data_IF_218808906232
#
_entry.id   IF_218808906232
#
_cell.length_a   1.000
_cell.length_b   1.000
_cell.length_c   1.000
_cell.angle_alpha   90.00
_cell.angle_beta   90.00
_cell.angle_gamma   90.00
#
_symmetry.space_group_name_H-M   'P 1'
#
loop_
_entity.id
_entity.type
_entity.pdbx_description
1 polymer ?
#
# COMPACT_ATOMS: atom_id res chain seq x y z
N UNK A 1 1.27 -21.99 0.09
CA UNK A 1 2.27 -21.27 0.40
C UNK A 1 2.55 -20.93 2.00
N UNK A 2 3.30 -21.39 3.00
CA UNK A 2 3.86 -20.89 3.86
C UNK A 2 4.73 -19.83 4.21
N UNK A 3 4.67 -18.87 5.22
CA UNK A 3 5.46 -17.96 5.37
C UNK A 3 5.70 -17.86 6.51
N UNK A 4 6.49 -18.03 7.45
CA UNK A 4 7.01 -18.66 8.80
C UNK A 4 8.19 -17.75 9.00
N UNK A 5 8.56 -17.37 10.00
CA UNK A 5 9.10 -16.40 11.03
C UNK A 5 10.94 -17.11 11.58
N UNK A 6 10.94 -18.28 11.42
CA UNK A 6 11.92 -18.81 12.03
C UNK A 6 13.47 -18.52 12.03
N UNK A 7 13.58 -17.71 10.76
CA UNK A 7 14.69 -16.87 10.44
C UNK A 7 14.74 -15.33 11.02
N UNK A 8 13.51 -15.03 11.59
CA UNK A 8 14.09 -14.28 12.97
C UNK A 8 13.40 -14.35 13.95
N UNK A 9 13.91 -15.12 14.66
CA UNK A 9 13.21 -15.50 15.79
C UNK A 9 11.89 -15.75 16.16
N UNK A 10 10.39 -16.10 14.96
CA UNK A 10 9.40 -16.36 15.42
C UNK A 10 8.98 -14.54 15.06
N UNK A 11 9.85 -13.29 14.71
CA UNK A 11 9.49 -12.51 14.25
C UNK A 11 9.09 -11.88 13.10
N UNK A 12 7.60 -11.85 12.50
CA UNK A 12 7.47 -11.39 10.93
C UNK A 12 7.62 -10.02 10.95
N UNK A 13 8.03 -8.99 11.67
CA UNK A 13 8.34 -7.84 11.34
C UNK A 13 9.16 -7.50 9.75
N UNK A 14 9.38 -8.05 9.51
CA UNK A 14 10.40 -8.13 8.51
C UNK A 14 10.40 -9.01 7.00
N UNK A 15 8.89 -9.63 7.38
CA UNK A 15 8.44 -11.02 6.34
C UNK A 15 8.47 -9.80 4.97
N UNK A 16 8.93 -9.08 4.17
CA UNK A 16 8.70 -8.57 3.56
C UNK A 16 8.56 -8.94 1.37
N UNK A 17 8.31 -7.94 0.44
CA UNK A 17 8.43 -8.54 -0.92
C UNK A 17 8.32 -10.11 -1.28
N UNK A 18 7.02 -10.33 -1.25
CA UNK A 18 6.49 -11.55 -1.97
C UNK A 18 5.22 -11.60 -1.97
N UNK A 19 4.78 -12.66 -2.96
CA UNK A 19 3.58 -12.74 -3.48
C UNK A 19 2.87 -13.66 -3.38
N UNK A 20 1.82 -13.90 -2.96
CA UNK A 20 0.65 -16.07 -3.58
C UNK A 20 -0.71 -15.22 -4.46
N UNK A 21 -0.48 -15.45 -5.73
CA UNK A 21 -1.38 -15.39 -6.99
C UNK A 21 -1.93 -16.46 -7.33
N UNK A 22 -3.40 -16.76 -7.32
CA UNK A 22 -3.99 -17.59 -8.90
C UNK A 22 -4.23 -19.06 -8.16
N UNK A 23 -3.84 -19.52 -7.00
CA UNK A 23 -4.01 -21.05 -6.42
C UNK A 23 -4.75 -21.03 -5.55
N UNK A 24 -4.74 -22.71 -5.59
CA UNK A 24 -5.87 -23.46 -4.93
C UNK A 24 -4.89 -24.23 -3.82
N UNK A 25 -5.00 -24.21 -2.05
CA UNK A 25 -3.95 -24.82 -1.09
C UNK A 25 -4.54 -25.60 0.04
N UNK A 26 -4.40 -26.38 -0.69
CA UNK A 26 -4.62 -27.60 0.64
C UNK A 26 -3.58 -28.05 1.67
N UNK A 27 -3.41 -27.50 3.11
CA UNK A 27 -2.88 -27.11 3.97
C UNK A 27 -2.50 -28.99 4.48
N UNK A 28 -1.39 -29.93 4.41
CA UNK A 28 -1.21 -31.12 5.04
C UNK A 28 -1.97 -31.11 5.90
N UNK A 29 -1.82 -30.32 6.86
CA UNK A 29 -1.92 -30.48 8.73
C UNK A 29 -3.19 -29.60 9.19
N UNK A 30 -3.67 -28.98 7.88
CA UNK A 30 -5.14 -27.87 8.25
C UNK A 30 -4.86 -26.79 8.19
N UNK A 31 -3.20 -26.55 8.83
CA UNK A 31 -3.04 -24.56 8.30
C UNK A 31 -2.14 -24.03 7.69
N UNK A 32 -2.29 -23.43 6.72
CA UNK A 32 -1.80 -22.53 5.96
C UNK A 32 -0.97 -21.23 6.48
N UNK A 33 -0.27 -21.43 7.02
CA UNK A 33 0.71 -20.36 8.00
C UNK A 33 0.92 -19.22 6.94
N UNK A 34 0.57 -17.74 7.15
CA UNK A 34 1.43 -16.79 6.42
C UNK A 34 1.52 -15.67 6.70
N UNK A 35 2.73 -15.63 7.91
CA UNK A 35 2.75 -15.01 8.97
C UNK A 35 3.86 -13.82 8.14
N UNK A 36 2.79 -12.76 7.75
CA UNK A 36 4.36 -11.66 7.10
C UNK A 36 3.82 -9.87 7.57
N UNK A 37 4.23 -9.53 7.09
CA UNK A 37 4.66 -7.95 6.93
C UNK A 37 4.02 -6.95 5.72
N UNK A 38 4.41 -5.96 5.55
CA UNK A 38 4.13 -5.39 4.78
C UNK A 38 4.42 -5.58 2.51
N UNK A 39 4.12 -5.27 2.07
CA UNK A 39 4.23 -5.79 0.76
C UNK A 39 4.07 -7.07 0.45
N UNK A 40 3.48 -7.66 0.91
CA UNK A 40 3.24 -9.33 0.81
C UNK A 40 1.63 -9.67 0.57
N UNK A 41 1.56 -9.56 -0.91
CA UNK A 41 0.18 -9.59 -1.02
C UNK A 41 -0.71 -11.32 -1.25
N UNK A 42 -1.71 -10.87 -0.90
CA UNK A 42 -2.30 -12.43 -1.16
C UNK A 42 -3.60 -12.29 -2.04
N UNK A 43 -3.25 -12.44 -3.42
CA UNK A 43 -4.53 -12.03 -4.26
C UNK A 43 -5.16 -14.00 -4.68
N UNK A 44 -6.19 -13.89 -4.93
CA UNK A 44 -7.00 -15.05 -5.95
C UNK A 44 -6.86 -15.94 -5.34
N UNK A 45 -6.65 -16.25 -4.32
CA UNK A 45 -6.10 -17.68 -3.30
C UNK A 45 -7.23 -18.38 -2.72
N UNK A 46 -7.16 -19.55 -2.66
CA UNK A 46 -8.42 -20.65 -2.49
C UNK A 46 -7.62 -21.27 -1.27
N UNK A 47 -7.86 -20.94 0.28
CA UNK A 47 -6.99 -22.16 0.93
C UNK A 47 -8.16 -22.61 1.79
N UNK A 48 -8.11 -23.92 1.44
CA UNK A 48 -9.32 -24.70 2.13
C UNK A 48 -8.53 -25.28 3.58
N UNK A 49 -8.97 -24.32 4.32
CA UNK A 49 -8.24 -25.00 6.06
C UNK A 49 -8.20 -23.73 6.58
N UNK A 50 -7.45 -23.36 7.42
CA UNK A 50 -6.98 -22.35 8.84
C UNK A 50 -5.83 -21.70 8.16
N UNK A 51 -6.27 -20.46 8.20
CA UNK A 51 -4.72 -19.63 7.97
C UNK A 51 -4.12 -18.78 8.63
N UNK A 52 -3.41 -18.85 9.60
CA UNK A 52 -2.98 -17.87 10.69
C UNK A 52 -1.42 -16.96 10.07
N UNK A 53 -1.88 -15.84 10.69
CA UNK A 53 -1.32 -14.32 9.69
C UNK A 53 -0.11 -14.38 10.35
N UNK A 54 0.70 -15.18 11.95
CA UNK A 54 1.17 -14.53 12.53
C UNK A 54 2.27 -15.93 12.59
N UNK A 55 3.59 -15.70 13.11
CA UNK A 55 3.89 -17.02 12.94
C UNK A 55 3.46 -17.90 15.07
N UNK A 56 2.99 -17.43 15.51
CA UNK A 56 2.21 -17.91 16.83
C UNK A 56 3.23 -17.80 17.78
N UNK A 57 2.87 -17.88 19.30
CA UNK A 57 3.21 -17.66 20.69
C UNK A 57 3.16 -16.12 20.81
N UNK A 58 4.55 -15.23 20.42
CA UNK A 58 5.06 -14.05 21.46
C UNK A 58 4.95 -13.39 19.83
N UNK A 59 5.16 -13.96 18.77
CA UNK A 59 6.25 -13.41 17.75
C UNK A 59 4.78 -11.86 16.63
N UNK A 60 5.68 -10.86 16.73
CA UNK A 60 5.39 -9.84 16.02
C UNK A 60 5.06 -9.97 14.62
N UNK A 61 3.93 -9.11 14.34
CA UNK A 61 3.85 -9.36 12.95
C UNK A 61 2.70 -8.11 12.40
N UNK A 62 3.26 -7.16 11.49
CA UNK A 62 2.63 -5.91 10.92
C UNK A 62 2.14 -5.63 9.39
N UNK A 63 1.26 -7.10 8.80
CA UNK A 63 0.84 -7.04 7.78
C UNK A 63 -0.33 -6.01 7.44
N UNK A 64 -1.64 -6.62 6.39
CA UNK A 64 -1.09 -7.11 5.63
C UNK A 64 -2.61 -6.90 4.40
N UNK A 65 -2.07 -7.75 3.34
CA UNK A 65 -3.40 -7.77 2.35
C UNK A 65 -3.81 -8.23 1.88
N UNK A 66 -5.39 -8.86 2.02
CA UNK A 66 -5.43 -9.84 1.45
C UNK A 66 -6.76 -9.60 0.13
N UNK A 67 -7.17 -10.09 -1.33
CA UNK A 67 -8.19 -9.97 -2.11
C UNK A 67 -8.41 -10.50 -2.74
N UNK A 68 -9.84 -11.06 -3.23
CA UNK A 68 -9.97 -11.33 -4.35
C UNK A 68 -10.19 -13.08 -3.68
N UNK A 69 -10.20 -13.48 -2.26
CA UNK A 69 -9.21 -14.65 -2.36
C UNK A 69 -10.74 -15.46 -1.46
N UNK A 70 -10.55 -16.91 -1.40
CA UNK A 70 -11.51 -17.43 -0.20
C UNK A 70 -10.56 -18.44 0.27
N UNK A 71 -11.15 -17.98 1.64
CA UNK A 71 -10.52 -18.72 3.43
C UNK A 71 -11.06 -19.32 4.09
N UNK A 72 -11.02 -20.95 4.11
CA UNK A 72 -12.23 -21.14 5.44
C UNK A 72 -12.27 -20.76 6.76
N UNK A 73 -11.12 -20.46 7.23
CA UNK A 73 -10.83 -19.62 8.46
C UNK A 73 -9.78 -18.91 8.54
N UNK A 74 -9.20 -17.42 8.95
CA UNK A 74 -8.50 -16.99 8.92
C UNK A 74 -8.03 -16.35 10.63
N UNK A 75 -6.50 -16.56 11.21
CA UNK A 75 -6.97 -15.88 12.66
C UNK A 75 -5.89 -15.32 12.55
N UNK A 76 -5.73 -13.55 12.62
CA UNK A 76 -5.04 -13.07 13.02
C UNK A 76 -4.18 -12.85 13.56
N UNK A 77 -3.44 -13.56 14.54
CA UNK A 77 -3.24 -14.03 15.72
C UNK A 77 -2.55 -12.83 16.30
N UNK A 78 -1.52 -12.28 16.36
CA UNK A 78 -0.51 -10.84 16.84
C UNK A 78 -0.73 -9.77 15.99
N UNK A 79 -1.15 -10.26 14.33
CA UNK A 79 -0.97 -9.03 13.74
C UNK A 79 -1.77 -7.82 13.88
N UNK A 80 -0.76 -6.83 13.69
CA UNK A 80 -1.24 -5.89 14.06
C UNK A 80 -3.01 -4.93 13.60
N UNK A 81 -2.61 -5.10 12.49
CA UNK A 81 -3.65 -4.69 11.48
C UNK A 81 -3.80 -5.59 10.13
N UNK A 82 -4.63 -5.23 9.64
CA UNK A 82 -5.11 -5.88 8.00
C UNK A 82 -5.65 -5.55 7.04
N UNK A 83 -5.84 -5.54 6.06
CA UNK A 83 -7.42 -4.88 4.96
C UNK A 83 -7.39 -6.41 4.38
N UNK A 84 -8.46 -6.80 4.35
CA UNK A 84 -9.13 -7.98 3.54
C UNK A 84 -10.26 -7.57 1.98
N UNK A 85 -10.07 -7.37 1.38
CA UNK A 85 -11.08 -6.83 0.47
C UNK A 85 -11.90 -8.10 -0.65
N UNK A 86 -13.04 -7.71 -1.21
CA UNK A 86 -13.81 -8.85 -1.91
C UNK A 86 -13.17 -9.94 -1.95
N UNK A 87 -13.53 -10.71 -1.10
CA UNK A 87 -12.80 -12.10 -0.52
C UNK A 87 -14.08 -12.62 0.33
N UNK A 88 -14.11 -14.15 -0.14
CA UNK A 88 -14.83 -15.22 1.25
C UNK A 88 -14.19 -15.46 2.16
N UNK A 89 -14.61 -15.32 3.50
CA UNK A 89 -14.23 -16.04 4.87
C UNK A 89 -15.15 -16.96 5.52
N UNK A 90 -14.74 -18.29 5.57
CA UNK A 90 -15.50 -18.92 6.50
C UNK A 90 -15.48 -18.37 7.76
N UNK A 91 -14.73 -17.92 8.21
CA UNK A 91 -14.76 -17.06 9.74
C UNK A 91 -13.32 -16.23 9.55
N UNK A 92 -13.54 -15.27 10.73
CA UNK A 92 -11.95 -13.96 10.93
C UNK A 92 -12.17 -14.37 12.43
N UNK A 93 -10.86 -14.84 12.67
CA UNK A 93 -10.98 -15.00 14.18
C UNK A 93 -9.24 -14.08 14.82
N UNK A 94 -9.88 -13.06 15.54
CA UNK A 94 -8.81 -12.08 16.53
C UNK A 94 -8.66 -10.68 15.88
N UNK A 95 -8.35 -9.94 16.85
CA UNK A 95 -7.85 -8.62 16.01
C UNK A 95 -6.91 -7.84 17.21
N UNK A 96 -5.81 -7.15 16.80
CA UNK A 96 -5.10 -6.12 17.69
C UNK A 96 -5.54 -4.36 17.30
N UNK A 97 -5.08 -3.68 16.54
CA UNK A 97 -5.66 -2.49 16.09
C UNK A 97 -5.98 -2.33 15.44
N UNK A 98 -6.18 -2.60 14.22
CA UNK A 98 -6.45 -1.67 12.69
C UNK A 98 -7.25 -3.30 12.02
N UNK A 99 -8.49 -3.95 12.24
CA UNK A 99 -8.88 -4.91 11.04
C UNK A 99 -9.70 -4.41 10.12
N UNK A 100 -10.00 -4.40 8.90
CA UNK A 100 -10.57 -3.44 7.36
C UNK A 100 -11.44 -4.51 7.01
N UNK A 101 -12.13 -4.47 6.43
CA UNK A 101 -12.86 -5.33 5.40
C UNK A 101 -13.85 -4.74 5.02
N UNK A 102 -13.92 -4.67 3.10
CA UNK A 102 -14.50 -3.93 2.09
C UNK A 102 -15.23 -5.04 1.19
N UNK A 103 -16.20 -5.17 1.26
CA UNK A 103 -16.87 -5.94 0.24
C UNK A 103 -16.42 -7.32 0.63
N UNK A 104 -16.50 -7.60 1.79
CA UNK A 104 -16.06 -9.40 2.12
C UNK A 104 -17.29 -10.06 2.58
N UNK A 105 -17.20 -11.03 1.71
CA UNK A 105 -18.20 -11.78 2.61
C UNK A 105 -18.27 -12.63 3.60
N UNK A 106 -18.87 -13.25 4.60
CA UNK A 106 -18.08 -13.51 5.81
C UNK A 106 -17.38 -12.71 6.78
N UNK A 107 -17.04 -11.14 6.71
CA UNK A 107 -16.68 -10.59 7.40
C UNK A 107 -17.13 -10.93 8.45
N UNK A 108 -16.45 -10.34 9.62
CA UNK A 108 -17.51 -10.06 10.95
C UNK A 108 -18.23 -8.72 10.73
N UNK A 109 -19.04 -8.77 12.06
CA UNK A 109 -19.71 -7.59 12.35
C UNK A 109 -19.01 -6.37 12.35
N UNK A 110 -19.12 -4.63 11.94
CA UNK A 110 -18.42 -3.85 12.39
C UNK A 110 -18.45 -3.46 13.81
N UNK A 111 -16.97 -3.58 14.56
CA UNK A 111 -17.74 -2.74 15.93
C UNK A 111 -15.73 -2.78 16.02
N UNK A 112 -15.49 -1.31 16.73
CA UNK A 112 -14.56 -0.41 16.77
C UNK A 112 -14.79 0.35 18.23
N UNK A 113 -13.73 -0.18 19.13
CA UNK A 113 -12.34 -0.29 18.69
C UNK A 113 -12.27 -1.54 19.74
N UNK A 114 -13.14 -2.11 20.18
CA UNK A 114 -12.70 -3.90 21.02
C UNK A 114 -14.06 -4.63 20.60
N UNK A 115 -13.61 -6.00 19.46
CA UNK A 115 -12.36 -5.61 18.79
C UNK A 115 -12.23 -4.64 17.42
N UNK A 116 -11.35 -4.49 17.05
CA UNK A 116 -11.24 -3.52 16.27
C UNK A 116 -11.44 -3.62 14.71
N UNK A 117 -12.75 -3.99 14.54
CA UNK A 117 -13.12 -4.62 13.04
C UNK A 117 -14.00 -3.47 12.33
N UNK A 118 -13.35 -2.47 11.57
CA UNK A 118 -13.70 -1.98 10.51
C UNK A 118 -14.63 -2.64 8.86
N UNK A 119 -15.57 -2.31 9.07
CA UNK A 119 -16.52 -3.01 7.82
C UNK A 119 -17.46 -2.28 6.98
N UNK A 120 -17.15 -2.22 6.11
CA UNK A 120 -17.41 -1.07 4.79
C UNK A 120 -18.57 -2.60 4.14
N UNK A 121 -19.42 -2.58 3.52
CA UNK A 121 -20.36 -3.59 2.86
C UNK A 121 -19.82 -3.59 1.38
N UNK A 122 -19.44 -2.83 0.86
CA UNK A 122 -18.84 -2.95 -0.61
C UNK A 122 -17.94 -2.41 -0.97
N UNK A 123 -17.10 -3.14 -2.17
CA UNK A 123 -16.01 -1.91 -2.49
C UNK A 123 -16.42 -0.95 -3.73
N UNK A 124 -16.76 0.28 -3.51
CA UNK A 124 -17.35 0.89 -4.56
C UNK A 124 -16.87 1.02 -5.98
N UNK A 125 -15.73 0.85 -6.40
CA UNK A 125 -14.88 0.54 -7.57
C UNK A 125 -13.68 0.33 -7.57
N UNK A 126 -13.56 -0.80 -8.39
CA UNK A 126 -11.97 -1.91 -8.30
C UNK A 126 -11.82 -2.59 -9.48
N UNK A 127 -11.08 -3.12 -10.34
CA UNK A 127 -10.28 -3.89 -11.25
C UNK A 127 -9.31 -5.14 -10.53
N UNK A 128 -9.57 -5.94 -10.50
CA UNK A 128 -9.03 -6.56 -9.74
C UNK A 128 -7.46 -6.90 -11.26
N UNK A 129 -6.45 -7.21 -9.79
CA UNK A 129 -4.58 -7.18 -10.65
C UNK A 129 -4.60 -8.42 -11.89
N UNK A 130 -4.47 -7.25 -13.48
CA UNK A 130 -3.38 -8.23 -14.58
C UNK A 130 -2.45 -9.25 -13.84
N UNK A 131 -3.15 -11.10 -14.41
CA UNK A 131 -2.15 -11.93 -13.91
C UNK A 131 -1.63 -12.88 -15.43
N UNK A 132 -0.64 -13.69 -15.10
CA UNK A 132 0.18 -14.16 -16.43
C UNK A 132 -0.58 -15.57 -16.10
N UNK A 133 -1.21 -16.12 -17.19
CA UNK A 133 -1.64 -17.69 -16.91
C UNK A 133 -1.46 -18.57 -18.49
N UNK A 134 -1.71 -19.82 -18.60
CA UNK A 134 -1.84 -20.67 -19.32
C UNK A 134 -2.82 -20.57 -20.62
N UNK A 135 -3.17 -20.05 -21.33
CA UNK A 135 -4.23 -20.00 -22.74
C UNK A 135 -3.97 -21.61 -22.49
N UNK A 136 -4.30 -22.70 -22.65
CA UNK A 136 -4.21 -23.70 -23.42
C UNK A 136 -2.92 -24.05 -23.31
N UNK A 137 -1.80 -24.02 -24.02
CA UNK A 137 -0.47 -24.55 -24.30
C UNK A 137 0.88 -22.72 -24.01
N UNK A 138 -0.21 -21.57 -24.37
CA UNK A 138 0.58 -20.28 -24.69
C UNK A 138 0.43 -19.63 -23.52
N UNK A 139 1.30 -18.86 -23.52
CA UNK A 139 1.13 -17.89 -22.55
C UNK A 139 0.24 -16.05 -22.70
N UNK A 140 -0.73 -16.07 -21.50
CA UNK A 140 -1.06 -14.92 -21.83
C UNK A 140 -1.50 -14.26 -20.52
N UNK A 141 -1.57 -12.92 -20.79
CA UNK A 141 -2.20 -12.11 -19.04
C UNK A 141 -3.54 -12.15 -19.81
N UNK A 142 -3.98 -12.30 -18.04
CA UNK A 142 -5.72 -11.99 -18.24
C UNK A 142 -5.64 -10.78 -17.12
N UNK A 143 -6.64 -10.34 -17.90
CA UNK A 143 -7.14 -8.68 -17.62
C UNK A 143 -8.61 -8.62 -17.11
N UNK A 144 -9.04 -8.70 -15.33
CA UNK A 144 -10.10 -8.63 -14.91
C UNK A 144 -11.09 -7.25 -15.38
N UNK A 145 -12.02 -7.96 -15.90
CA UNK A 145 -13.17 -6.72 -15.43
C UNK A 145 -13.18 -5.62 -14.74
N UNK A 146 -13.89 -4.49 -14.80
CA UNK A 146 -13.69 -3.74 -14.00
C UNK A 146 -15.38 -3.90 -12.64
N UNK A 147 -15.42 -3.82 -11.20
CA UNK A 147 -16.64 -3.80 -10.61
C UNK A 147 -16.73 -2.79 -9.96
N UNK A 148 -18.20 -2.63 -9.81
CA UNK A 148 -18.50 -1.68 -8.98
C UNK A 148 -19.22 -1.97 -7.98
N UNK A 149 -19.64 -1.57 -6.59
CA UNK A 149 -20.09 -1.84 -5.72
C UNK A 149 -20.05 -3.16 -5.05
N UNK A 150 -18.62 -3.69 -5.31
CA UNK A 150 -18.53 -5.50 -5.37
C UNK A 150 -18.12 -5.90 -4.01
N UNK A 151 -19.11 -7.01 -4.04
CA UNK A 151 -18.58 -7.66 -2.78
C UNK A 151 -18.47 -9.16 -3.18
N UNK A 152 -17.24 -10.01 -2.35
CA UNK A 152 -16.90 -11.22 -2.50
C UNK A 152 -15.96 -11.74 -3.81
N UNK A 153 -15.84 -12.84 -4.15
CA UNK A 153 -14.56 -12.97 -5.10
C UNK A 153 -15.01 -13.28 -6.26
N UNK A 154 -14.48 -12.44 -7.21
CA UNK A 154 -14.74 -12.66 -8.86
C UNK A 154 -14.99 -13.85 -9.59
N UNK A 155 -14.48 -14.78 -9.39
CA UNK A 155 -14.90 -16.28 -9.65
C UNK A 155 -15.50 -17.46 -8.61
N UNK A 156 -16.69 -16.82 -8.41
CA UNK A 156 -17.30 -17.65 -7.47
C UNK A 156 -18.76 -18.16 -8.30
N UNK A 157 -18.99 -17.66 -9.41
CA UNK A 157 -19.73 -18.37 -10.65
C UNK A 157 -19.53 -18.25 -11.74
N UNK A 158 -18.09 -18.79 -11.63
CA UNK A 158 -17.42 -19.42 -12.57
C UNK A 158 -16.33 -18.80 -13.13
N UNK A 159 -15.85 -18.58 -14.20
CA UNK A 159 -14.54 -17.80 -14.32
C UNK A 159 -14.61 -16.68 -14.47
N UNK A 160 -13.39 -15.68 -13.54
CA UNK A 160 -13.56 -14.10 -13.91
C UNK A 160 -14.17 -13.60 -14.94
N UNK A 161 -14.71 -12.63 -14.81
CA UNK A 161 -15.13 -11.63 -16.00
C UNK A 161 -13.91 -11.09 -17.07
N UNK A 162 -13.52 -11.00 -17.77
CA UNK A 162 -12.30 -10.19 -17.86
C UNK A 162 -11.92 -10.69 -19.57
N UNK A 163 -10.73 -10.42 -20.06
CA UNK A 163 -10.12 -10.31 -21.26
C UNK A 163 -8.38 -11.24 -21.43
N UNK A 164 -8.27 -11.76 -22.15
CA UNK A 164 -6.88 -12.62 -22.44
C UNK A 164 -6.05 -11.67 -23.49
N UNK A 165 -4.94 -11.05 -22.95
CA UNK A 165 -4.32 -10.61 -23.87
C UNK A 165 -2.48 -11.48 -24.47
N UNK A 166 -2.61 -11.77 -25.35
CA UNK A 166 -1.71 -13.05 -25.37
C UNK A 166 -0.36 -12.64 -25.72
N UNK A 167 0.94 -12.98 -24.91
CA UNK A 167 1.96 -13.01 -24.23
C UNK A 167 3.01 -12.02 -25.69
N UNK A 168 2.56 -12.39 -26.94
CA UNK A 168 3.06 -11.74 -28.79
C UNK A 168 2.26 -10.00 -28.57
N UNK A 169 1.41 -9.69 -27.62
CA UNK A 169 1.69 -8.25 -27.07
C UNK A 169 2.33 -7.51 -26.35
N UNK A 170 3.05 -8.22 -25.15
CA UNK A 170 3.83 -7.71 -24.56
C UNK A 170 5.77 -7.79 -25.29
N UNK A 171 6.51 -6.59 -24.84
CA UNK A 171 7.48 -6.85 -24.32
C UNK A 171 7.90 -7.74 -23.45
N UNK A 172 8.79 -8.95 -23.05
CA UNK A 172 8.93 -8.95 -22.65
C UNK A 172 10.31 -8.90 -21.66
N UNK A 173 10.47 -7.59 -21.19
CA UNK A 173 12.20 -7.61 -20.60
C UNK A 173 12.39 -8.61 -19.70
N UNK A 174 13.85 -8.55 -19.83
CA UNK A 174 15.19 -9.34 -19.03
C UNK A 174 15.76 -8.80 -19.11
N UNK A 175 16.73 -9.44 -17.83
CA UNK A 175 18.15 -8.73 -17.03
C UNK A 175 18.92 -8.31 -18.39
N UNK A 176 19.41 -7.32 -18.82
CA UNK A 176 19.93 -6.54 -19.26
C UNK A 176 19.12 -5.39 -20.75
N UNK A 177 17.50 -5.39 -20.79
CA UNK A 177 17.17 -4.49 -20.81
C UNK A 177 17.28 -3.53 -19.97
N UNK A 178 17.47 -2.03 -21.14
CA UNK A 178 17.72 -0.78 -20.69
C UNK A 178 16.07 -0.26 -20.57
N UNK A 179 16.02 1.16 -20.31
CA UNK A 179 14.81 2.20 -20.28
C UNK A 179 14.52 2.57 -21.49
N UNK A 180 15.46 2.32 -22.62
CA UNK A 180 14.91 2.93 -23.89
C UNK A 180 14.14 2.07 -24.95
N UNK A 181 15.04 0.42 -24.26
CA UNK A 181 13.81 -0.40 -25.46
C UNK A 181 12.96 -0.89 -25.10
N UNK A 182 12.75 -0.36 -23.37
CA UNK A 182 11.30 -0.43 -22.71
C UNK A 182 10.07 0.42 -23.70
N UNK A 183 10.64 1.70 -23.41
CA UNK A 183 10.09 3.49 -23.61
C UNK A 183 9.95 3.01 -25.77
N UNK A 184 10.93 1.97 -26.07
CA UNK A 184 11.06 1.90 -27.53
C UNK A 184 9.47 0.71 -27.96
N UNK A 185 9.26 0.13 -27.14
CA UNK A 185 8.23 -1.10 -27.27
C UNK A 185 6.62 -0.71 -26.61
N UNK A 186 6.82 0.35 -25.76
CA UNK A 186 5.37 1.16 -25.63
C UNK A 186 5.29 2.51 -26.40
N UNK A 187 6.15 2.96 -27.19
CA UNK A 187 5.90 3.89 -28.33
C UNK A 187 5.32 3.17 -29.49
N UNK A 188 5.73 1.70 -29.34
CA UNK A 188 4.98 0.93 -30.84
C UNK A 188 3.78 0.41 -30.30
N UNK A 189 2.90 0.82 -29.03
CA UNK A 189 2.21 -0.03 -28.47
C UNK A 189 1.49 -1.51 -27.66
N UNK A 190 3.49 -1.83 -27.67
CA UNK A 190 3.01 -2.97 -26.75
C UNK A 190 3.26 -2.43 -25.08
N UNK A 191 2.20 -4.09 -24.57
CA UNK A 191 2.79 -3.99 -22.93
C UNK A 191 3.64 -4.30 -22.56
N UNK A 192 4.48 -4.29 -21.29
CA UNK A 192 5.31 -4.71 -20.59
C UNK A 192 5.01 -5.64 -19.65
N UNK A 193 5.87 -7.00 -19.84
CA UNK A 193 5.92 -7.68 -18.63
C UNK A 193 7.63 -7.87 -18.00
N UNK A 194 7.75 -7.44 -16.96
CA UNK A 194 9.09 -7.72 -16.52
C UNK A 194 9.20 -8.58 -15.86
N UNK A 195 10.03 -9.44 -16.10
CA UNK A 195 10.91 -10.69 -15.87
C UNK A 195 11.64 -10.44 -14.09
N UNK A 196 11.75 -11.52 -13.56
CA UNK A 196 11.98 -11.30 -11.97
C UNK A 196 13.49 -10.81 -12.09
N UNK A 197 14.05 -9.79 -11.18
CA UNK A 197 15.38 -9.16 -11.63
C UNK A 197 15.38 -7.59 -10.77
N UNK A 198 16.64 -7.28 -11.20
CA UNK A 198 16.57 -5.61 -10.57
C UNK A 198 17.07 -5.18 -11.85
N UNK A 199 16.68 -3.87 -12.40
CA UNK A 199 17.16 -3.28 -13.65
C UNK A 199 17.27 -1.79 -13.42
N UNK A 200 18.25 -1.35 -13.59
CA UNK A 200 18.70 -0.23 -13.50
C UNK A 200 18.64 1.01 -14.57
N UNK A 201 18.08 1.87 -14.37
CA UNK A 201 17.16 2.64 -15.72
C UNK A 201 18.05 4.10 -15.84
N UNK A 202 18.23 4.72 -16.70
CA UNK A 202 19.14 5.90 -16.28
C UNK A 202 18.27 7.07 -17.38
N UNK A 203 16.88 6.38 -17.77
CA UNK A 203 16.04 7.56 -18.25
C UNK A 203 14.37 6.91 -17.79
N UNK A 204 13.58 7.73 -17.27
CA UNK A 204 12.11 7.61 -16.83
C UNK A 204 11.35 6.36 -17.93
N UNK A 205 10.89 5.58 -17.39
CA UNK A 205 9.82 4.66 -18.31
C UNK A 205 8.39 5.44 -18.59
N UNK A 206 7.99 6.00 -19.82
CA UNK A 206 6.99 6.43 -19.84
C UNK A 206 5.98 6.02 -21.16
N UNK A 207 4.71 5.88 -20.26
CA UNK A 207 3.43 5.44 -20.39
C UNK A 207 2.26 6.07 -20.79
N UNK A 208 2.42 6.43 -22.26
CA UNK A 208 1.69 7.33 -23.07
C UNK A 208 0.10 6.94 -23.49
N UNK A 209 0.08 5.18 -23.53
CA UNK A 209 -0.57 4.41 -24.39
C UNK A 209 -2.07 4.18 -23.61
N UNK A 210 -2.98 4.41 -23.90
CA UNK A 210 -4.48 3.95 -23.25
C UNK A 210 -4.51 2.54 -23.02
N UNK A 211 -4.76 1.74 -21.98
CA UNK A 211 -4.46 0.78 -21.55
C UNK A 211 -3.68 -0.27 -21.67
N UNK A 212 -2.15 0.34 -21.63
CA UNK A 212 -1.38 -0.01 -21.25
C UNK A 212 -0.84 -0.97 -20.07
N UNK A 213 -0.37 -2.32 -19.88
CA UNK A 213 -0.40 -2.96 -18.83
C UNK A 213 1.15 -2.94 -18.76
N UNK A 214 1.72 -2.76 -17.46
CA UNK A 214 3.41 -2.86 -17.20
C UNK A 214 3.16 -3.54 -16.03
N UNK A 215 3.15 -4.72 -16.08
CA UNK A 215 3.65 -6.24 -15.10
C UNK A 215 4.90 -6.59 -14.99
N UNK A 216 4.65 -6.72 -13.45
CA UNK A 216 5.90 -7.34 -12.77
C UNK A 216 5.71 -8.65 -12.11
N UNK A 217 7.06 -9.53 -12.88
CA UNK A 217 7.17 -10.49 -11.66
C UNK A 217 8.36 -11.05 -10.58
N UNK A 218 7.31 -11.51 -9.92
CA UNK A 218 8.60 -11.70 -8.57
C UNK A 218 9.18 -10.96 -8.10
N UNK A 219 8.56 -9.37 -7.80
CA UNK A 219 9.11 -8.35 -7.51
C UNK A 219 10.23 -8.09 -8.31
N UNK A 220 10.35 -7.46 -10.07
CA UNK A 220 10.63 -7.22 -10.78
C UNK A 220 11.10 -5.67 -10.46
N UNK A 221 12.18 -5.25 -10.03
CA UNK A 221 12.60 -3.89 -9.19
C UNK A 221 13.00 -3.24 -10.42
N UNK A 222 13.05 -1.64 -10.72
CA UNK A 222 13.40 -0.61 -11.06
C UNK A 222 14.28 0.58 -10.52
N UNK A 223 15.30 0.45 -10.32
CA UNK A 223 16.67 1.82 -9.71
C UNK A 223 16.58 2.92 -10.67
N UNK A 224 16.06 3.78 -10.71
CA UNK A 224 16.46 4.85 -11.27
C UNK A 224 17.60 5.26 -10.99
N UNK A 225 18.40 5.56 -11.91
CA UNK A 225 20.16 6.19 -11.85
C UNK A 225 20.31 7.72 -12.61
N UNK A 226 20.88 8.79 -12.37
CA UNK A 226 21.40 9.86 -12.58
C UNK A 226 20.04 10.86 -12.65
N UNK A 227 19.08 11.03 -11.56
CA UNK A 227 18.40 11.75 -10.94
C UNK A 227 17.01 11.72 -11.78
N UNK A 228 16.87 10.43 -12.26
CA UNK A 228 15.20 10.35 -13.06
C UNK A 228 14.35 10.45 -12.57
N UNK A 229 13.51 10.22 -12.98
CA UNK A 229 12.27 9.72 -12.28
C UNK A 229 12.11 8.35 -13.07
N UNK A 230 11.32 7.08 -11.78
CA UNK A 230 11.22 5.57 -12.76
C UNK A 230 10.36 5.34 -13.19
N UNK A 231 8.76 5.93 -12.83
CA UNK A 231 7.73 5.51 -14.25
C UNK A 231 7.07 7.15 -14.09
N UNK A 232 6.84 7.08 -15.26
CA UNK A 232 5.67 8.19 -15.53
C UNK A 232 4.87 7.58 -16.48
N UNK A 233 3.51 7.82 -16.04
CA UNK A 233 2.30 7.59 -16.31
C UNK A 233 1.33 8.52 -17.04
N UNK A 234 1.20 8.96 -18.43
CA UNK A 234 0.48 9.97 -19.28
C UNK A 234 -0.92 9.89 -18.43
N UNK A 235 -2.27 11.43 -18.79
CA UNK A 235 -3.09 11.51 -18.42
C UNK A 235 -3.71 10.96 -19.18
N UNK A 236 -3.75 9.34 -19.35
CA UNK A 236 -4.47 8.29 -20.10
C UNK A 236 -5.31 7.38 -19.41
N UNK A 237 -6.76 6.82 -19.96
CA UNK A 237 -7.08 5.81 -19.62
C UNK A 237 -6.51 4.32 -19.29
N UNK A 238 -7.24 3.84 -18.65
CA UNK A 238 -7.17 2.41 -18.11
C UNK A 238 -5.93 1.61 -17.81
N UNK A 239 -4.42 2.46 -17.85
CA UNK A 239 -3.06 2.03 -17.13
C UNK A 239 -3.11 1.18 -16.29
N UNK A 240 -2.66 -0.24 -16.08
CA UNK A 240 -2.16 -0.77 -15.08
C UNK A 240 -1.12 -1.02 -14.67
N UNK A 241 -0.34 -0.43 -13.73
CA UNK A 241 0.76 -0.91 -12.79
C UNK A 241 0.54 -1.52 -11.94
N UNK A 242 1.24 -2.68 -11.80
CA UNK A 242 0.98 -4.17 -11.32
C UNK A 242 2.57 -5.18 -10.63
N UNK A 243 2.76 -5.35 -9.46
CA UNK A 243 3.59 -6.41 -8.96
C UNK A 243 5.18 -5.92 -8.91
N UNK A 244 5.41 -3.73 -9.10
CA UNK A 244 6.79 -3.49 -9.33
C UNK A 244 7.08 -2.74 -8.25
N UNK A 245 8.71 -3.00 -7.98
CA UNK A 245 9.39 -2.45 -7.31
C UNK A 245 10.08 -1.43 -7.56
N UNK A 246 9.73 -0.07 -6.75
CA UNK A 246 10.40 0.92 -7.06
C UNK A 246 11.72 1.17 -6.12
N UNK A 247 12.93 1.37 -6.29
CA UNK A 247 13.76 1.00 -5.22
C UNK A 247 14.81 2.79 -5.27
N UNK A 248 14.75 3.54 -5.35
CA UNK A 248 15.24 4.85 -5.33
C UNK A 248 17.17 4.72 -5.34
N UNK A 249 17.16 5.01 -6.46
CA UNK A 249 19.13 5.47 -6.68
C UNK A 249 19.63 6.40 -5.77
N UNK A 250 21.12 6.55 -5.42
CA UNK A 250 22.15 6.79 -4.90
C UNK A 250 21.80 8.30 -5.44
N UNK A 251 21.19 8.43 -6.40
CA UNK A 251 21.20 9.92 -6.95
C UNK A 251 20.31 11.06 -6.73
N UNK A 252 19.22 10.50 -6.01
CA UNK A 252 18.21 10.86 -6.35
C UNK A 252 17.14 10.85 -7.12
N UNK A 253 15.72 11.29 -7.22
CA UNK A 253 14.66 11.09 -8.02
C UNK A 253 13.97 12.31 -7.23
N UNK A 254 13.27 13.15 -7.94
CA UNK A 254 12.14 14.42 -7.68
C UNK A 254 10.79 13.61 -7.35
N UNK A 255 10.60 12.93 -8.21
CA UNK A 255 9.30 11.77 -7.91
C UNK A 255 9.92 10.37 -8.35
N UNK A 256 9.58 9.30 -7.73
CA UNK A 256 9.55 8.04 -8.11
C UNK A 256 8.86 7.68 -9.27
N UNK A 257 7.44 7.72 -8.61
CA UNK A 257 6.59 7.05 -9.84
C UNK A 257 5.45 8.79 -10.03
N UNK A 258 5.15 9.02 -11.30
CA UNK A 258 4.17 10.03 -11.44
C UNK A 258 3.03 9.52 -12.13
N UNK A 259 2.00 9.88 -11.51
CA UNK A 259 0.94 9.55 -12.62
C UNK A 259 -0.25 10.42 -12.94
N UNK A 260 -0.73 10.89 -14.14
CA UNK A 260 -1.03 11.36 -15.22
C UNK A 260 -0.36 13.02 -15.02
N UNK A 261 -1.05 13.97 -15.19
CA UNK A 261 -0.04 15.31 -15.96
C UNK A 261 -0.47 16.36 -14.55
N UNK A 262 -0.17 16.83 -13.85
CA UNK A 262 -0.12 17.99 -12.66
C UNK A 262 -1.01 19.03 -13.71
N UNK A 263 -1.94 19.38 -13.20
CA UNK A 263 -3.13 20.46 -13.28
C UNK A 263 -4.28 20.13 -14.69
N UNK A 264 -4.37 18.79 -14.65
CA UNK A 264 -5.30 18.22 -15.53
C UNK A 264 -6.47 17.89 -14.73
N UNK A 265 -7.75 18.09 -15.49
CA UNK A 265 -8.85 18.06 -15.12
C UNK A 265 -9.82 16.86 -16.14
N UNK A 266 -8.97 15.75 -16.67
CA UNK A 266 -9.54 15.08 -17.18
C UNK A 266 -10.02 13.81 -16.36
N UNK A 267 -11.30 13.29 -16.43
CA UNK A 267 -11.98 12.14 -16.04
C UNK A 267 -11.96 11.07 -16.37
N UNK A 268 -11.52 9.76 -16.00
CA UNK A 268 -11.35 8.64 -16.46
C UNK A 268 -12.01 7.19 -15.41
N UNK A 269 -13.74 8.29 -14.79
CA UNK A 269 -14.60 7.45 -13.97
C UNK A 269 -14.41 5.65 -14.94
N UNK A 270 -14.75 5.79 -16.12
CA UNK A 270 -14.99 4.65 -16.60
C UNK A 270 -14.08 3.78 -16.77
N UNK A 271 -12.83 3.99 -16.72
CA UNK A 271 -11.58 3.09 -17.32
C UNK A 271 -9.94 3.50 -17.19
N UNK A 272 -10.19 4.20 -15.41
CA UNK A 272 -9.43 4.27 -14.45
C UNK A 272 -7.86 4.05 -14.70
N UNK A 273 -6.88 4.58 -14.26
CA UNK A 273 -5.66 3.86 -14.01
C UNK A 273 -5.41 3.52 -12.50
N UNK A 274 -4.68 2.09 -12.98
CA UNK A 274 -4.61 1.14 -11.48
C UNK A 274 -3.46 1.10 -11.03
N UNK A 275 -3.07 1.10 -9.75
CA UNK A 275 -1.83 0.45 -9.11
C UNK A 275 -2.12 -0.67 -8.25
N UNK A 276 -1.54 -1.63 -8.72
CA UNK A 276 -1.62 -2.76 -7.76
C UNK A 276 -0.20 -3.28 -7.32
N UNK A 277 -0.61 -3.47 -6.19
CA UNK A 277 1.24 -4.03 -5.71
C UNK A 277 2.46 -3.24 -5.88
N UNK A 278 2.31 -1.80 -5.62
CA UNK A 278 2.99 -0.77 -6.68
C UNK A 278 4.17 -0.71 -4.95
N UNK A 279 5.48 -1.23 -4.99
CA UNK A 279 6.14 -0.27 -3.53
C UNK A 279 7.25 0.41 -3.88
N UNK A 280 7.60 1.40 -3.17
CA UNK A 280 8.63 2.03 -3.72
C UNK A 280 9.50 1.97 -1.97
N UNK A 281 10.83 1.87 -2.31
CA UNK A 281 12.03 2.04 -1.27
C UNK A 281 12.97 2.78 -1.12
N UNK A 282 13.45 3.31 -0.11
CA UNK A 282 14.12 4.51 -0.26
C UNK A 282 15.44 4.37 0.66
N UNK A 283 16.53 3.36 0.19
CA UNK A 283 17.16 2.67 1.31
C UNK A 283 17.49 1.46 1.55
N UNK A 284 17.63 0.56 2.75
CA UNK A 284 17.98 -0.50 2.96
C UNK A 284 19.00 -1.92 2.10
N UNK A 285 18.76 -1.57 0.49
CA UNK A 285 19.76 -2.30 0.31
C UNK A 285 20.99 -1.56 -0.34
N UNK A 286 20.76 -0.20 -0.32
CA UNK A 286 21.89 1.04 -0.53
C UNK A 286 20.98 2.30 -0.17
N UNK A 287 22.34 3.20 0.21
CA UNK A 287 21.68 4.60 0.13
C UNK A 287 21.17 5.01 -0.92
N UNK A 288 20.09 5.76 -1.12
CA UNK A 288 18.83 6.56 -2.11
C UNK A 288 18.35 7.68 -1.43
N UNK A 289 18.03 8.44 -2.70
CA UNK A 289 16.46 9.54 -2.04
C UNK A 289 15.85 9.81 -3.04
N UNK A 290 14.70 10.51 -2.44
CA UNK A 290 13.82 11.01 -3.45
C UNK A 290 12.41 12.01 -2.18
N UNK A 291 12.17 13.19 -3.20
CA UNK A 291 11.66 14.02 -2.68
C UNK A 291 10.07 13.23 -2.28
N UNK A 292 9.36 12.59 -3.43
CA UNK A 292 8.37 12.14 -3.29
C UNK A 292 8.47 10.50 -4.18
N UNK A 293 7.91 9.66 -3.06
CA UNK A 293 7.61 8.35 -3.56
C UNK A 293 6.80 8.19 -4.83
N UNK A 294 5.26 8.67 -4.44
CA UNK A 294 4.13 8.39 -5.72
C UNK A 294 3.23 9.78 -5.52
N UNK A 295 3.70 9.83 -7.00
CA UNK A 295 2.83 11.57 -7.16
C UNK A 295 1.36 11.32 -8.05
N UNK A 296 -0.20 11.68 -7.51
CA UNK A 296 -1.03 11.22 -8.64
C UNK A 296 -1.50 12.10 -8.33
N UNK A 297 -1.92 12.66 -9.77
CA UNK A 297 -2.48 14.06 -10.63
C UNK A 297 -3.35 13.31 -11.07
N UNK A 298 -3.75 12.17 -12.06
CA UNK A 298 -4.77 11.92 -12.62
C UNK A 298 -6.47 11.64 -11.85
N UNK A 299 -6.89 12.06 -12.34
CA UNK A 299 -8.83 11.39 -11.01
C UNK A 299 -9.10 10.59 -11.66
N UNK A 300 -9.92 10.28 -10.79
CA UNK A 300 -10.45 8.80 -10.56
C UNK A 300 -9.39 7.15 -10.48
N UNK A 301 -7.94 7.54 -10.28
CA UNK A 301 -7.20 6.83 -10.10
C UNK A 301 -7.60 6.22 -8.97
N UNK A 302 -6.84 4.27 -9.02
CA UNK A 302 -7.39 3.54 -8.36
C UNK A 302 -5.76 2.45 -7.17
N UNK A 303 -5.57 3.08 -5.95
CA UNK A 303 -4.75 2.74 -5.68
C UNK A 303 -4.91 1.85 -4.46
N UNK A 304 -4.66 0.46 -5.00
CA UNK A 304 -4.55 -1.15 -4.78
C UNK A 304 -3.67 -1.74 -4.17
N UNK A 305 -3.64 -1.26 -3.31
CA UNK A 305 -2.03 -1.92 -2.10
C UNK A 305 -1.01 -1.13 -2.68
N UNK A 306 -0.37 -0.50 -1.89
CA UNK A 306 1.00 0.29 -2.12
C UNK A 306 1.66 -0.33 -0.44
N UNK A 307 2.97 0.12 -0.98
CA UNK A 307 3.73 0.29 0.61
C UNK A 307 5.07 1.43 -0.47
N UNK A 308 5.45 2.25 0.75
CA UNK A 308 6.13 3.68 0.53
C UNK A 308 7.10 3.28 1.78
N UNK A 309 7.96 3.03 1.60
CA UNK A 309 8.91 2.71 2.54
C UNK A 309 10.47 3.54 2.56
N UNK A 310 10.47 4.73 3.17
CA UNK A 310 11.83 4.94 3.56
C UNK A 310 12.33 4.48 4.92
N UNK A 311 13.28 3.41 4.30
CA UNK A 311 14.13 2.78 5.36
C UNK A 311 14.19 2.94 6.30
N UNK A 312 14.25 2.02 7.42
CA UNK A 312 14.58 2.55 8.89
C UNK A 312 15.72 1.41 9.10
N UNK A 313 15.77 0.44 8.56
CA UNK A 313 16.79 -0.85 8.47
C UNK A 313 17.65 -1.36 7.49
N UNK A 314 18.83 -1.87 7.70
CA UNK A 314 19.57 -2.49 6.55
C UNK A 314 20.64 -1.30 6.25
N UNK A 315 21.23 -1.50 4.80
CA UNK A 315 22.08 -0.54 4.31
C UNK A 315 21.69 0.94 3.98
N UNK A 316 22.28 1.59 4.07
CA UNK A 316 22.52 3.21 3.82
C UNK A 316 21.29 3.90 4.34
N UNK A 317 20.59 3.22 5.30
CA UNK A 317 19.75 4.20 6.63
C UNK A 317 20.64 5.26 7.30
N UNK A 318 19.96 6.32 7.68
CA UNK A 318 19.71 7.37 8.63
C UNK A 318 19.20 8.98 7.98
N UNK A 319 18.98 9.97 9.10
CA UNK A 319 17.91 11.16 9.03
C UNK A 319 18.94 11.46 7.40
N UNK A 320 20.12 11.96 7.45
CA UNK A 320 20.70 12.19 6.16
C UNK A 320 21.13 11.34 4.91
N UNK A 321 21.03 9.94 5.12
CA UNK A 321 21.51 9.20 4.57
C UNK A 321 20.86 8.76 3.72
N UNK A 322 19.44 8.58 3.79
CA UNK A 322 18.47 8.15 2.77
C UNK A 322 17.22 9.19 3.00
N UNK A 323 17.57 10.48 2.29
CA UNK A 323 16.44 11.61 2.58
C UNK A 323 15.33 11.04 1.94
N UNK A 324 14.13 11.28 2.44
CA UNK A 324 12.73 11.34 1.39
C UNK A 324 11.70 12.26 2.26
N UNK A 325 11.15 13.13 1.24
CA UNK A 325 10.32 14.09 1.43
C UNK A 325 8.88 13.51 2.29
N UNK A 326 8.36 13.20 1.12
CA UNK A 326 7.08 12.64 1.40
C UNK A 326 6.71 11.48 0.82
N UNK A 327 5.98 10.82 1.40
CA UNK A 327 5.52 9.28 0.19
C UNK A 327 4.20 9.07 -0.91
N UNK A 328 3.28 9.56 -0.40
CA UNK A 328 2.17 9.73 -1.21
C UNK A 328 1.44 11.59 -1.45
N UNK A 329 1.45 11.87 -3.01
CA UNK A 329 1.25 12.97 -2.73
C UNK A 329 -0.59 12.75 -3.89
N UNK A 330 -1.69 13.01 -3.47
CA UNK A 330 -2.96 12.52 -3.76
C UNK A 330 -3.82 14.27 -5.05
N UNK A 331 -3.04 15.01 -5.96
CA UNK A 331 -3.72 16.06 -6.70
C UNK A 331 -5.23 15.37 -7.78
N UNK A 332 -5.04 14.17 -7.73
CA UNK A 332 -6.39 13.94 -8.42
C UNK A 332 -7.58 14.04 -7.34
N UNK A 333 -8.61 14.10 -8.00
CA UNK A 333 -10.61 14.57 -7.80
C UNK A 333 -10.44 12.76 -7.90
N UNK A 334 -11.35 12.23 -6.74
CA UNK A 334 -12.38 11.04 -6.82
C UNK A 334 -11.13 9.94 -6.65
N UNK A 335 -10.08 10.00 -6.51
CA UNK A 335 -9.16 8.98 -5.92
C UNK A 335 -9.00 8.15 -5.21
N UNK A 336 -9.07 7.11 -5.31
CA UNK A 336 -9.60 5.76 -4.48
C UNK A 336 -8.43 4.90 -3.86
N UNK A 337 -7.79 4.86 -2.51
CA UNK A 337 -6.98 3.78 -1.84
C UNK A 337 -7.58 2.87 -1.15
N UNK A 338 -7.13 1.62 -1.74
CA UNK A 338 -7.27 0.13 -0.55
C UNK A 338 -5.41 -0.37 0.08
N UNK A 339 -5.67 -0.16 0.90
CA UNK A 339 -4.52 -0.29 1.59
C UNK A 339 -3.33 -0.11 1.55
N UNK A 340 -2.99 1.53 2.07
CA UNK A 340 -2.61 2.30 2.14
C UNK A 340 -1.63 2.02 3.12
N UNK A 341 0.12 1.86 2.51
CA UNK A 341 1.32 1.92 3.67
C UNK A 341 1.91 2.57 3.46
N UNK A 342 2.39 3.90 4.40
CA UNK A 342 3.55 5.13 4.21
C UNK A 342 4.57 5.11 5.13
N UNK A 343 5.43 4.78 5.47
CA UNK A 343 5.82 4.64 6.49
C UNK A 343 7.45 6.15 6.47
N UNK A 344 7.75 6.52 7.32
CA UNK A 344 9.03 6.91 7.99
C UNK A 344 9.30 8.30 7.16
N UNK A 345 8.63 8.74 6.31
CA UNK A 345 9.06 9.72 5.60
C UNK A 345 9.08 11.42 6.62
N UNK A 346 10.24 12.09 6.09
CA UNK A 346 10.92 13.29 6.76
C UNK A 346 9.72 14.55 6.76
N UNK A 347 8.48 14.56 5.91
CA UNK A 347 7.60 15.36 6.15
C UNK A 347 6.29 14.51 6.47
N UNK A 348 5.29 15.14 5.91
CA UNK A 348 4.08 14.50 5.99
C UNK A 348 4.26 13.04 5.41
N UNK A 349 3.58 11.77 5.35
CA UNK A 349 3.67 10.85 4.66
C UNK A 349 2.73 10.82 3.49
N UNK A 350 1.47 11.15 3.76
CA UNK A 350 0.45 11.55 3.03
C UNK A 350 0.10 12.95 2.55
N UNK A 351 -0.05 13.45 1.80
CA UNK A 351 -0.86 14.80 1.42
C UNK A 351 -2.18 14.46 0.38
N UNK A 352 -3.20 14.93 0.71
CA UNK A 352 -4.39 14.73 -0.42
C UNK A 352 -5.16 16.04 -0.67
N UNK A 353 -4.51 16.50 -1.62
CA UNK A 353 -5.43 17.49 -2.23
C UNK A 353 -7.04 17.77 -3.24
N UNK A 354 -6.83 16.58 -3.56
CA UNK A 354 -8.01 16.20 -4.23
C UNK A 354 -9.26 16.14 -3.68
N UNK A 355 -10.45 16.30 -4.01
CA UNK A 355 -12.20 16.40 -4.01
C UNK A 355 -12.52 14.87 -4.07
N UNK A 356 -13.12 14.83 -2.97
CA UNK A 356 -14.12 13.14 -3.26
C UNK A 356 -12.95 11.90 -2.84
N UNK A 357 -11.75 12.24 -2.56
CA UNK A 357 -10.99 11.09 -1.90
C UNK A 357 -11.57 9.93 -1.08
N UNK A 358 -11.34 8.34 -1.01
CA UNK A 358 -11.61 7.73 -0.48
C UNK A 358 -10.51 6.76 -0.21
N UNK A 359 -10.24 6.40 1.35
CA UNK A 359 -9.13 5.88 1.73
C UNK A 359 -9.78 4.43 2.78
N UNK A 360 -9.32 3.49 2.08
CA UNK A 360 -10.02 2.37 2.79
C UNK A 360 -8.62 1.17 3.32
N UNK A 361 -8.34 1.50 4.57
CA UNK A 361 -7.10 1.12 5.36
C UNK A 361 -5.72 2.30 4.79
N UNK A 362 -5.54 2.20 5.98
CA UNK A 362 -4.31 3.15 6.09
C UNK A 362 -3.50 2.69 7.54
N UNK A 363 -1.85 2.41 7.04
CA UNK A 363 -1.10 2.17 8.11
C UNK A 363 0.00 2.98 7.99
N UNK A 364 0.70 3.98 8.86
CA UNK A 364 1.47 4.48 8.74
C UNK A 364 2.77 4.38 10.09
N UNK A 365 3.55 4.46 10.35
CA UNK A 365 4.94 4.27 11.28
C UNK A 365 5.52 5.56 10.98
N UNK A 366 5.99 6.77 11.48
CA UNK A 366 6.00 7.75 11.98
C UNK A 366 8.16 7.62 11.75
N UNK A 367 9.10 8.49 11.01
CA UNK A 367 10.39 8.03 11.20
C UNK A 367 10.87 7.84 12.55
N UNK A 368 11.60 6.84 12.76
CA UNK A 368 12.27 6.20 13.91
C UNK A 368 13.31 7.38 14.39
N UNK A 369 14.08 7.87 13.52
CA UNK A 369 15.59 8.28 13.13
C UNK A 369 15.67 10.35 13.65
N UNK A 370 14.48 10.64 13.34
CA UNK A 370 15.01 11.84 13.86
C UNK A 370 15.53 12.52 14.85
N UNK A 371 16.75 13.20 14.98
CA UNK A 371 18.17 13.06 15.67
C UNK A 371 17.44 14.29 17.24
N UNK A 372 16.26 14.83 17.36
CA UNK A 372 15.74 15.65 17.91
C UNK A 372 14.58 15.98 17.89
N UNK A 373 13.97 16.85 18.87
CA UNK A 373 12.28 17.30 18.19
C UNK A 373 12.56 18.81 17.76
N UNK A 374 14.33 19.34 17.31
CA UNK A 374 13.85 20.34 16.50
C UNK A 374 14.28 19.97 15.10
N UNK A 375 14.85 18.98 15.16
CA UNK A 375 14.45 18.29 13.29
C UNK A 375 13.76 17.79 12.89
N UNK A 376 12.66 17.36 13.81
CA UNK A 376 10.81 17.12 13.54
C UNK A 376 10.28 18.12 14.04
N UNK A 377 9.90 19.36 13.43
CA UNK A 377 9.29 20.47 13.39
C UNK A 377 8.75 20.73 11.96
N UNK A 378 7.42 21.12 12.15
CA UNK A 378 6.64 21.73 10.79
C UNK A 378 6.33 23.51 10.92
N UNK A 379 7.13 24.03 10.92
CA UNK A 379 7.22 25.28 11.55
C UNK A 379 7.23 25.62 12.75
N UNK A 380 6.09 26.20 12.93
CA UNK A 380 5.71 26.40 14.92
C UNK A 380 4.92 24.72 15.52
N UNK A 381 4.71 23.67 14.42
CA UNK A 381 4.01 22.81 14.68
C UNK A 381 4.79 21.36 15.13
N UNK A 382 4.55 20.69 16.09
CA UNK A 382 5.29 19.86 16.57
C UNK A 382 5.02 18.39 15.57
N UNK A 383 6.32 18.24 15.43
CA UNK A 383 6.03 16.90 14.01
C UNK A 383 5.51 17.40 12.68
N UNK A 384 5.57 16.02 11.72
CA UNK A 384 4.91 16.37 10.76
C UNK A 384 3.70 15.33 10.67
N UNK A 385 2.57 15.57 10.49
CA UNK A 385 1.35 14.57 10.22
C UNK A 385 1.47 13.35 9.36
N UNK A 386 1.08 12.49 9.77
CA UNK A 386 0.93 11.46 8.92
C UNK A 386 0.07 11.44 7.56
N UNK A 387 -1.04 11.71 7.84
CA UNK A 387 -2.00 11.82 6.69
C UNK A 387 -2.75 13.27 7.22
N UNK A 388 -2.33 13.95 5.64
CA UNK A 388 -3.26 15.59 5.56
C UNK A 388 -4.44 15.17 4.48
N UNK A 389 -5.45 16.19 5.19
CA UNK A 389 -6.43 16.55 3.57
C UNK A 389 -6.05 18.02 3.62
N UNK A 390 -5.69 19.01 2.76
CA UNK A 390 -5.69 19.69 2.60
C UNK A 390 -7.06 20.83 2.77
N UNK A 391 -6.74 22.22 2.77
CA UNK A 391 -7.71 23.14 3.25
C UNK A 391 -8.96 23.15 2.73
N UNK A 392 -8.45 23.01 1.32
CA UNK A 392 -9.51 23.18 -0.38
C UNK A 392 -10.67 22.42 -0.24
N UNK A 393 -10.13 21.05 0.61
CA UNK A 393 -11.18 19.74 0.13
C UNK A 393 -12.06 19.92 0.89
N UNK A 394 -13.29 19.69 0.17
CA UNK A 394 -14.74 19.47 0.94
C UNK A 394 -15.46 18.07 0.94
N UNK A 395 -14.82 17.39 0.51
CA UNK A 395 -15.45 15.78 0.44
C UNK A 395 -14.40 15.21 0.75
N UNK A 396 -14.09 14.33 1.55
CA UNK A 396 -12.80 12.75 1.61
C UNK A 396 -13.88 11.88 2.54
N UNK A 397 -13.25 10.84 2.40
CA UNK A 397 -14.00 9.61 3.26
C UNK A 397 -12.66 9.00 3.67
N UNK A 398 -12.60 8.19 4.92
CA UNK A 398 -11.26 7.43 5.30
C UNK A 398 -12.33 6.29 6.36
N UNK A 399 -11.61 4.65 6.42
CA UNK A 399 -11.84 4.39 7.04
C UNK A 399 -10.79 3.45 7.75
N UNK A 400 -10.52 2.88 9.28
CA UNK A 400 -9.65 1.93 9.66
C UNK A 400 -7.64 2.86 9.17
N UNK A 401 -7.45 3.51 10.17
CA UNK A 401 -6.35 4.64 10.18
C UNK A 401 -5.61 4.37 11.50
N UNK A 402 -4.53 3.48 10.67
CA UNK A 402 -3.73 3.27 12.63
C UNK A 402 -2.00 4.22 12.28
N UNK A 403 -1.94 5.21 12.76
CA UNK A 403 -0.39 6.01 12.90
C UNK A 403 0.05 5.50 14.24
N UNK A 404 1.38 4.77 13.79
CA UNK A 404 2.67 4.29 15.03
C UNK A 404 3.30 5.29 15.14
N UNK A 405 4.30 5.94 16.44
CA UNK A 405 5.76 5.53 16.79
C UNK A 405 6.18 5.13 17.36
N UNK A 406 7.79 5.39 17.12
CA UNK A 406 8.46 4.53 17.93
C UNK A 406 10.36 5.22 17.59
N UNK A 407 10.00 6.43 17.91
CA UNK A 407 11.19 7.33 18.14
C UNK A 407 12.65 6.75 18.83
N UNK A 408 13.38 6.59 18.24
CA UNK A 408 14.43 5.52 18.63
C UNK A 408 15.25 6.49 19.08
N UNK A 409 15.82 7.84 18.48
CA UNK A 409 16.99 8.14 18.86
C UNK A 409 16.03 9.52 20.09
N UNK A 410 14.99 9.81 20.31
CA UNK A 410 14.72 10.32 21.53
C UNK A 410 13.11 9.87 21.47
N UNK A 411 13.11 9.27 22.50
CA UNK A 411 11.17 9.04 23.25
C UNK A 411 10.49 10.05 23.33
N UNK A 412 10.87 11.21 23.70
CA UNK A 412 10.17 12.51 24.28
C UNK A 412 9.64 12.86 22.65
N UNK A 413 10.44 12.79 21.80
CA UNK A 413 9.99 13.43 20.34
C UNK A 413 8.08 12.92 20.04
N UNK A 414 8.13 14.53 19.95
CA UNK A 414 6.21 14.75 19.61
C UNK A 414 5.97 15.07 18.62
N UNK A 415 4.71 14.08 18.03
CA UNK A 415 4.01 14.94 16.79
C UNK A 415 2.57 15.23 17.33
N UNK A 416 2.38 16.22 16.88
CA UNK A 416 0.87 16.94 17.21
C UNK A 416 -0.61 16.60 17.01
N UNK A 417 -0.54 15.92 15.93
CA UNK A 417 -1.58 15.22 15.46
C UNK A 417 -1.37 14.06 14.19
N UNK A 418 -1.46 13.11 14.58
CA UNK A 418 -1.73 11.80 13.33
C UNK A 418 -2.39 12.23 12.29
N UNK A 419 -3.46 13.06 12.04
CA UNK A 419 -4.49 13.32 11.45
C UNK A 419 -4.33 14.96 11.25
N UNK A 420 -4.61 15.57 9.66
CA UNK A 420 -4.79 16.53 9.42
C UNK A 420 -6.16 17.22 8.73
N UNK A 421 -7.17 17.76 8.82
CA UNK A 421 -8.26 17.90 7.89
C UNK A 421 -8.90 19.09 7.68
N UNK A 422 -9.54 19.97 6.58
CA UNK A 422 -10.49 20.82 7.13
C UNK A 422 -11.87 20.51 7.33
N UNK A 423 -12.29 21.58 8.44
CA UNK A 423 -13.61 21.17 8.78
C UNK A 423 -14.86 21.39 8.41
N UNK A 424 -15.83 20.56 7.99
CA UNK A 424 -17.00 20.53 7.36
C UNK A 424 -18.16 18.74 7.37
N UNK A 425 -18.66 19.16 6.85
CA UNK A 425 -20.22 17.60 6.83
C UNK A 425 -19.52 16.77 5.69
N UNK A 426 -18.38 16.68 5.02
CA UNK A 426 -18.39 15.83 3.65
C UNK A 426 -16.76 15.33 4.46
N UNK A 427 -16.08 15.70 5.79
CA UNK A 427 -14.98 15.29 6.28
C UNK A 427 -15.38 13.97 7.01
N UNK A 428 -15.32 12.67 6.61
CA UNK A 428 -15.91 11.70 7.12
C UNK A 428 -14.51 10.99 7.52
N UNK A 429 -14.10 10.72 8.68
CA UNK A 429 -12.85 9.91 9.11
C UNK A 429 -14.25 8.36 10.18
N UNK A 430 -13.37 7.06 10.12
CA UNK A 430 -14.10 6.39 11.03
C UNK A 430 -12.86 5.13 11.27
N UNK A 431 -13.09 4.76 12.14
CA UNK A 431 -11.87 4.17 13.10
C UNK A 431 -10.72 4.38 12.93
N UNK A 432 -10.24 5.57 14.27
CA UNK A 432 -8.75 5.48 14.05
C UNK A 432 -8.02 4.87 15.22
N UNK A 433 -6.80 4.50 14.97
CA UNK A 433 -6.08 4.01 15.97
C UNK A 433 -4.64 5.07 16.06
N UNK A 434 -3.95 5.64 17.27
CA UNK A 434 -2.70 5.69 17.61
C UNK A 434 -1.89 5.09 18.35
N UNK A 435 -0.25 4.79 18.29
CA UNK A 435 0.43 3.94 19.11
C UNK A 435 1.67 4.62 19.17
N UNK A 436 1.99 4.55 20.37
CA UNK A 436 3.72 4.98 21.05
C UNK A 436 3.96 3.09 21.35
N UNK A 437 4.91 2.66 20.13
CA UNK A 437 5.27 1.27 20.12
C UNK A 437 6.78 1.55 21.05
N UNK A 438 6.17 0.41 22.32
CA UNK A 438 7.13 0.65 23.09
C UNK A 438 7.38 1.58 24.30
N UNK A 439 6.36 2.25 24.23
CA UNK A 439 6.60 4.20 24.54
C UNK A 439 7.39 4.73 24.35
N UNK A 440 7.95 4.88 22.86
CA UNK A 440 8.74 5.92 22.32
C UNK A 440 8.64 6.68 21.53
N UNK A 441 8.13 7.80 22.07
CA UNK A 441 7.48 9.13 21.13
C UNK A 441 5.94 9.56 21.38
N UNK A 442 5.73 10.83 21.14
CA UNK A 442 4.52 11.39 21.44
C UNK A 442 3.59 11.15 20.61
N UNK A 443 2.07 10.92 20.13
CA UNK A 443 1.41 11.34 19.51
C UNK A 443 0.43 12.26 20.43
N UNK A 444 0.09 13.56 19.62
CA UNK A 444 -0.80 14.35 20.94
C UNK A 444 -2.12 14.23 20.88
N UNK A 445 -2.50 13.98 19.48
CA UNK A 445 -3.85 13.75 18.67
C UNK A 445 -3.74 12.93 18.00
N UNK A 446 -5.06 12.53 17.37
CA UNK A 446 -5.62 11.34 16.57
C UNK A 446 -5.75 12.12 15.56
N UNK A 447 -6.90 12.81 15.75
CA UNK A 447 -7.13 13.91 14.28
C UNK A 447 -7.51 15.36 15.00
N UNK A 448 -6.88 16.44 13.99
CA UNK A 448 -7.01 17.74 14.22
C UNK A 448 -6.45 17.96 16.10
N UNK A 449 -7.49 18.37 16.53
CA UNK A 449 -7.35 18.02 18.27
C UNK A 449 -7.67 17.56 18.63
N UNK A 450 -8.72 16.53 18.44
CA UNK A 450 -9.52 15.09 19.05
C UNK A 450 -8.49 13.81 19.08
N UNK A 451 -8.92 13.50 20.23
CA UNK A 451 -8.16 11.83 20.59
C UNK A 451 -6.89 12.19 21.29
N UNK A 452 -6.15 11.29 22.04
CA UNK A 452 -5.50 10.94 22.34
C UNK A 452 -4.83 11.44 23.37
N UNK A 453 -3.83 11.83 23.98
CA UNK A 453 -2.60 11.40 23.71
C UNK A 453 -2.15 10.16 23.93
N UNK A 454 -1.18 9.53 22.83
CA UNK A 454 -0.18 8.39 22.93
C UNK A 454 0.47 8.35 23.00
N UNK A 455 1.84 8.06 24.31
CA UNK A 455 3.11 8.47 24.75
C UNK A 455 3.46 7.49 26.03
N UNK A 456 4.67 8.16 26.53
CA UNK A 456 5.09 7.64 27.46
C UNK A 456 4.35 7.78 28.68
N UNK A 457 3.70 6.62 29.42
CA UNK A 457 2.88 6.59 30.75
C UNK A 457 1.72 7.60 30.10
N UNK A 458 1.35 7.27 28.96
CA UNK A 458 0.17 7.64 28.71
C UNK A 458 -0.60 6.86 28.11
N UNK A 459 -2.15 6.54 28.54
CA UNK A 459 -2.95 5.09 27.94
C UNK A 459 -2.34 4.19 27.69
N UNK A 460 -1.58 3.75 28.18
CA UNK A 460 -0.79 2.55 28.17
C UNK A 460 0.01 2.53 26.70
N UNK A 461 0.36 3.65 26.12
CA UNK A 461 0.78 3.62 24.82
C UNK A 461 -0.27 3.74 23.46
N UNK A 462 -1.21 3.77 23.83
CA UNK A 462 -2.70 3.54 22.63
C UNK A 462 -3.91 4.10 22.88
N UNK A 463 -4.02 4.57 21.27
CA UNK A 463 -5.39 5.53 21.94
C UNK A 463 -6.21 5.65 20.41
N UNK A 464 -7.43 5.12 21.05
CA UNK A 464 -9.25 4.54 19.32
C UNK A 464 -9.24 6.13 19.54
N UNK A 465 -9.94 6.80 18.09
CA UNK A 465 -10.92 6.91 18.11
C UNK A 465 -12.28 6.79 16.82
N UNK A 466 -13.33 6.52 17.14
CA UNK A 466 -14.45 5.69 16.15
C UNK A 466 -14.71 6.61 15.20
N UNK A 467 -14.77 7.85 15.36
CA UNK A 467 -14.97 8.91 14.49
C UNK A 467 -14.78 10.45 15.05
N UNK A 468 -14.25 11.02 13.52
CA UNK A 468 -14.13 12.94 13.71
C UNK A 468 -15.33 13.70 14.21
#
# INVERSE_FOLDING_TARGET
MRVEADWFDGNATQNFWRASENLSVTPWDGYNRYAVSQAAPIRRLHVRGEMPLWNGYDGWASGGFLADSKVDRVVSGSQQQWLTRNSELGEWAGSVWNMVFVGVDGAPPHHFPNPSHTVVDSTPWVKEKPYLYLDGDDYAVFVPDPRQDSRGITWANGPTPGTSIPLSEFHVAHEGDDAASMNAALAEGKHLLITPGVYRIDQTIEISNPNTIVLGLGLATLIPEGGVNAIKVADVDGVQLAGILVDAGEGGSEVLIEVGDEGSSTRHQENPIHLHDVFCRIGGAHAGSADVSLLVHAHDTVIDHIWLWRGDHGDGIGWDVNPATNGLIVNGEDVTGYGLFVEHYQGHQVIWNGNNGRTYFYQCELPYDPPNQAAWMNGDELGWTAYVVSEGVTNHTAYGLGVYSLMLEDANITTERAIATPAGDGIDFTSMVIVSLGQLGIINHVINDLGGPAGPGMNDGIFYLESN
#
